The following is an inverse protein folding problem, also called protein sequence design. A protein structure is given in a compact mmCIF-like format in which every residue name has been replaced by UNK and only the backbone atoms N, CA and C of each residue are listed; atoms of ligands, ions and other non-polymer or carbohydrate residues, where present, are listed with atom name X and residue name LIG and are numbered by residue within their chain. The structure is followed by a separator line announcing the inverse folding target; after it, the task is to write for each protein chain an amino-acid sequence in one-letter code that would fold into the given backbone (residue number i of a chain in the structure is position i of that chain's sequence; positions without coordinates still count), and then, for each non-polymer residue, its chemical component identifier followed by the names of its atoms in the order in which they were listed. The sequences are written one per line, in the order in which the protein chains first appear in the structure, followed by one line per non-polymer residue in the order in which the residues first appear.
data_IF_435730469074
#
_entry.id   IF_435730469074
#
_cell.length_a   1.000
_cell.length_b   1.000
_cell.length_c   1.000
_cell.angle_alpha   90.00
_cell.angle_beta   90.00
_cell.angle_gamma   90.00
#
_symmetry.space_group_name_H-M   'P 1'
#
loop_
_entity.id
_entity.type
_entity.pdbx_description
1 polymer ?
#
# COMPACT_ATOMS: atom_id res chain seq x y z
N UNK A 1 6.21 -1.68 7.39
CA UNK A 1 5.42 -0.87 8.94
C UNK A 1 6.46 -1.98 10.04
N UNK A 2 7.10 -1.32 11.07
CA UNK A 2 8.13 -1.88 11.89
C UNK A 2 7.28 -2.34 13.17
N UNK A 3 6.31 -1.42 13.58
CA UNK A 3 5.27 -1.59 14.82
C UNK A 3 5.52 0.54 15.01
N UNK A 4 6.54 0.88 14.51
CA UNK A 4 6.48 2.35 14.61
C UNK A 4 6.52 3.15 13.44
N UNK A 5 7.45 2.52 12.50
CA UNK A 5 7.45 3.66 10.96
C UNK A 5 7.02 3.12 9.83
N UNK A 6 6.60 3.63 9.32
CA UNK A 6 5.77 3.51 8.17
C UNK A 6 6.85 3.76 6.92
N UNK A 7 7.17 3.24 5.99
CA UNK A 7 8.08 3.51 4.65
C UNK A 7 7.67 2.87 3.98
N UNK A 8 7.50 4.05 2.37
CA UNK A 8 6.99 4.27 1.52
C UNK A 8 8.14 3.41 0.28
N UNK A 9 8.08 2.64 -0.64
CA UNK A 9 8.86 2.75 -1.58
C UNK A 9 8.34 2.29 -2.89
N UNK A 10 9.42 3.01 -4.51
CA UNK A 10 8.88 3.17 -5.16
C UNK A 10 10.30 2.02 -6.01
N UNK A 11 9.96 1.58 -6.83
CA UNK A 11 10.80 0.97 -7.67
C UNK A 11 12.09 -0.16 -7.15
N UNK A 12 11.78 -0.61 -5.98
CA UNK A 12 12.63 -1.12 -4.89
C UNK A 12 13.04 -0.17 -3.83
N UNK A 13 13.01 1.35 -3.93
CA UNK A 13 13.92 1.89 -3.49
C UNK A 13 13.24 3.16 -2.07
N UNK A 14 13.47 3.38 -1.08
CA UNK A 14 12.87 4.20 -0.21
C UNK A 14 12.27 5.26 -0.59
N UNK A 15 10.94 5.53 -0.74
CA UNK A 15 10.72 7.12 -1.48
C UNK A 15 10.29 8.29 0.08
N UNK A 16 10.09 7.54 1.23
CA UNK A 16 10.24 8.31 2.50
C UNK A 16 9.69 7.30 4.17
N UNK A 17 9.62 7.81 4.73
CA UNK A 17 9.33 7.35 5.96
C UNK A 17 8.19 8.21 6.30
N UNK A 18 7.42 7.79 7.50
CA UNK A 18 6.46 8.73 8.30
C UNK A 18 6.51 7.60 9.66
N UNK A 19 6.27 8.39 10.95
CA UNK A 19 6.15 7.79 12.20
C UNK A 19 4.73 7.65 12.46
N UNK A 20 3.96 6.49 12.66
CA UNK A 20 3.51 6.25 12.72
C UNK A 20 2.80 5.53 13.61
N UNK A 21 1.40 5.34 14.50
CA UNK A 21 1.37 4.11 15.28
C UNK A 21 -0.08 3.36 14.48
N UNK A 22 0.05 2.29 14.04
CA UNK A 22 -0.90 1.78 13.45
C UNK A 22 -2.14 1.40 14.63
N UNK A 23 -3.06 2.24 13.90
CA UNK A 23 -4.75 1.67 14.94
C UNK A 23 -5.38 1.15 13.73
N UNK A 24 -5.87 0.23 14.27
CA UNK A 24 -6.89 -0.77 13.89
C UNK A 24 -7.98 0.17 13.17
N UNK A 25 -8.44 -0.63 12.13
CA UNK A 25 -9.57 0.47 11.42
C UNK A 25 -10.20 1.30 12.13
N UNK A 26 -10.02 2.86 12.32
CA UNK A 26 -10.62 3.54 13.05
C UNK A 26 -12.12 4.11 13.58
N UNK A 27 -12.54 3.48 12.13
CA UNK A 27 -13.97 4.53 12.02
C UNK A 27 -15.16 3.60 12.05
N UNK A 28 -15.36 1.98 12.55
CA UNK A 28 -15.93 1.14 12.83
C UNK A 28 -16.18 0.45 14.03
N UNK A 29 -15.51 0.42 15.44
CA UNK A 29 -14.88 -0.26 16.52
C UNK A 29 -14.73 -1.79 15.88
N UNK A 30 -14.46 -2.61 17.14
CA UNK A 30 -14.13 -3.66 17.16
C UNK A 30 -15.32 -5.24 16.66
N UNK A 31 -14.50 -5.73 15.41
CA UNK A 31 -15.29 -6.70 14.99
C UNK A 31 -15.95 -6.03 13.69
N UNK A 32 -15.45 -5.38 13.05
CA UNK A 32 -16.13 -5.15 11.49
C UNK A 32 -14.78 -5.62 10.72
N UNK A 33 -15.07 -6.05 9.53
CA UNK A 33 -13.85 -6.72 8.47
C UNK A 33 -13.36 -5.57 8.13
N UNK A 34 -11.82 -5.80 7.46
CA UNK A 34 -10.86 -5.01 6.66
C UNK A 34 -11.77 -5.29 5.00
N UNK A 35 -12.34 -4.56 4.63
CA UNK A 35 -11.94 -4.63 3.49
C UNK A 35 -11.16 -3.57 2.13
N UNK A 36 -10.71 -4.12 1.12
CA UNK A 36 -9.87 -3.46 0.39
C UNK A 36 -10.35 -2.90 -0.96
N UNK A 37 -10.97 -1.62 -0.65
CA UNK A 37 -11.75 -1.30 -2.24
C UNK A 37 -10.63 -0.23 -2.71
N UNK A 38 -10.22 -0.92 -4.41
CA UNK A 38 -9.32 -0.04 -4.81
C UNK A 38 -9.88 0.10 -6.22
N UNK A 39 -9.53 1.80 -6.57
CA UNK A 39 -10.09 2.57 -7.86
C UNK A 39 -11.67 3.40 -7.14
N UNK A 40 -12.02 3.03 -5.90
CA UNK A 40 -13.85 3.73 -5.63
C UNK A 40 -13.84 4.84 -6.10
N UNK A 41 -14.36 5.85 -6.19
CA UNK A 41 -14.63 6.73 -5.92
C UNK A 41 -14.99 7.69 -4.63
N UNK A 42 -14.66 8.18 -4.14
CA UNK A 42 -15.15 8.64 -2.48
C UNK A 42 -14.88 10.38 -2.14
N UNK A 43 -15.29 11.14 -1.51
CA UNK A 43 -15.43 12.32 -1.29
C UNK A 43 -13.84 12.76 -0.56
N UNK A 44 -13.19 11.66 -0.49
CA UNK A 44 -11.63 11.73 0.42
C UNK A 44 -10.75 11.67 -0.87
N UNK A 45 -10.40 12.36 -1.98
CA UNK A 45 -10.34 12.46 -3.35
C UNK A 45 -9.16 12.94 -3.18
N UNK A 46 -7.90 12.82 -4.46
CA UNK A 46 -6.72 13.73 -4.29
C UNK A 46 -7.10 15.23 -5.41
N UNK A 47 -8.18 15.55 -5.79
CA UNK A 47 -8.77 16.57 -7.25
C UNK A 47 -9.54 15.93 -7.80
N UNK A 48 -10.20 14.68 -7.76
CA UNK A 48 -11.21 14.09 -8.52
C UNK A 48 -11.89 12.80 -8.06
N UNK A 49 -13.29 13.31 -8.40
CA UNK A 49 -14.35 12.48 -7.30
C UNK A 49 -14.87 11.28 -8.42
N UNK A 50 -14.03 11.12 -9.88
CA UNK A 50 -14.17 10.14 -10.70
C UNK A 50 -13.25 8.88 -10.09
N UNK A 51 -13.69 7.51 -10.78
CA UNK A 51 -13.54 6.37 -10.31
C UNK A 51 -11.94 6.22 -11.32
N UNK A 52 -10.83 5.57 -10.59
CA UNK A 52 -9.39 5.71 -10.97
C UNK A 52 -9.83 4.65 -12.39
N UNK A 53 -8.72 5.23 -13.28
CA UNK A 53 -8.49 4.56 -14.24
C UNK A 53 -6.41 4.24 -13.97
N UNK A 54 -6.90 3.46 -13.62
CA UNK A 54 -4.85 2.75 -13.71
C UNK A 54 -4.97 1.04 -13.95
N UNK A 55 -3.67 1.02 -14.36
CA UNK A 55 -3.52 -0.93 -14.74
C UNK A 55 -3.01 -1.23 -13.07
N UNK A 56 -3.39 -2.81 -13.10
CA UNK A 56 -3.10 -2.85 -11.37
C UNK A 56 -2.08 -4.45 -12.10
N UNK A 57 -1.23 -4.43 -11.58
CA UNK A 57 0.13 -5.57 -11.72
C UNK A 57 -0.44 -6.86 -11.30
N UNK A 58 -0.46 -6.65 -9.82
CA UNK A 58 -0.72 -6.99 -8.04
C UNK A 58 -0.82 -6.57 -7.27
N UNK A 59 -1.49 -6.94 -6.16
CA UNK A 59 -1.94 -6.76 -4.82
C UNK A 59 -1.86 -7.34 -3.89
N UNK A 60 -0.60 -7.10 -2.81
CA UNK A 60 -0.20 -8.08 -2.15
C UNK A 60 -0.24 -7.51 -0.38
N UNK A 61 -0.80 -8.41 0.42
CA UNK A 61 -0.91 -7.71 1.84
C UNK A 61 -0.12 -8.75 2.52
N UNK A 62 0.99 -8.33 3.67
CA UNK A 62 1.82 -9.17 4.51
C UNK A 62 0.99 -9.11 6.16
N UNK A 63 1.51 -10.26 6.73
CA UNK A 63 0.96 -10.19 8.20
C UNK A 63 2.40 -9.58 9.12
N UNK A 64 3.11 -9.63 8.04
CA UNK A 64 4.56 -9.23 8.37
C UNK A 64 5.31 -8.36 8.09
N UNK A 65 5.92 -7.45 9.00
CA UNK A 65 7.09 -6.01 8.37
C UNK A 65 7.76 -6.86 7.24
N UNK A 66 8.03 -6.63 5.20
CA UNK A 66 8.61 -6.89 4.76
C UNK A 66 10.11 -5.88 4.58
N UNK A 67 11.42 -6.84 4.76
CA UNK A 67 12.43 -6.09 4.71
C UNK A 67 13.21 -5.15 3.63
N UNK A 68 13.54 -4.68 3.96
CA UNK A 68 14.18 -3.86 2.27
C UNK A 68 14.87 -4.50 1.05
N UNK A 69 15.42 -5.08 1.67
CA UNK A 69 16.03 -6.17 1.18
C UNK A 69 15.03 -7.26 -0.14
N UNK A 70 14.06 -7.51 0.48
CA UNK A 70 12.66 -8.47 -0.02
C UNK A 70 12.08 -7.39 -0.89
N UNK A 71 11.82 -6.47 -0.51
CA UNK A 71 11.37 -5.47 -1.38
C UNK A 71 11.98 -4.95 -2.71
N UNK A 72 13.53 -5.02 -2.98
CA UNK A 72 14.52 -4.90 -3.69
C UNK A 72 14.21 -6.08 -4.81
N UNK A 73 14.50 -7.48 -3.92
CA UNK A 73 14.52 -8.46 -4.75
C UNK A 73 12.56 -8.88 -5.05
N UNK A 74 11.38 -8.11 -4.77
CA UNK A 74 10.44 -8.15 -5.23
C UNK A 74 9.92 -7.41 -6.56
N UNK A 75 10.40 -6.18 -6.43
CA UNK A 75 10.81 -5.45 -7.91
C UNK A 75 11.49 -5.71 -8.81
N UNK A 76 12.82 -6.32 -8.71
CA UNK A 76 13.34 -7.10 -9.55
C UNK A 76 12.82 -8.28 -10.45
N UNK A 77 12.43 -9.19 -9.72
CA UNK A 77 11.46 -10.48 -10.24
C UNK A 77 10.52 -10.15 -10.71
N UNK A 78 9.49 -8.90 -10.69
CA UNK A 78 8.72 -8.98 -11.38
C UNK A 78 8.35 -7.71 -12.05
N UNK A 79 9.33 -6.37 -12.38
CA UNK A 79 9.58 -5.44 -13.17
C UNK A 79 9.10 -5.83 -14.63
N UNK A 80 9.67 -6.89 -15.18
CA UNK A 80 9.61 -6.97 -16.87
C UNK A 80 8.30 -7.29 -16.90
N UNK A 81 7.39 -7.99 -16.15
CA UNK A 81 6.04 -8.10 -15.97
C UNK A 81 4.95 -6.68 -16.18
N UNK A 82 5.48 -6.01 -14.81
CA UNK A 82 4.43 -4.86 -14.49
C UNK A 82 4.76 -3.45 -14.61
N UNK A 83 6.13 -3.59 -15.45
CA UNK A 83 7.23 -2.30 -14.99
C UNK A 83 6.87 -1.79 -16.66
N UNK A 84 6.28 -2.06 -17.61
CA UNK A 84 5.92 -1.81 -18.67
C UNK A 84 5.19 0.30 -19.01
#
# INVERSE_FOLDING_TARGET
YNGTTLTAYVNGSSAGTYNISRQTPYNTGGGVGLYYTLGYPTATNMGSGAGSNFRLGAFHVWNNAISASTILNNYNATKATYGK
#
